data_IF_232086077535
#
_entry.id   IF_232086077535
#
_cell.length_a   1.000
_cell.length_b   1.000
_cell.length_c   1.000
_cell.angle_alpha   90.00
_cell.angle_beta   90.00
_cell.angle_gamma   90.00
#
_symmetry.space_group_name_H-M   'P 1'
#
loop_
_entity.id
_entity.type
_entity.pdbx_description
1 polymer ?
#
# COMPACT_ATOMS: atom_id res chain seq x y z
N UNK A 1 6.70 34.98 -15.86
CA UNK A 1 7.51 33.74 -16.31
C UNK A 1 6.33 32.82 -16.85
N UNK A 2 5.85 32.25 -18.21
CA UNK A 2 5.02 31.38 -18.70
C UNK A 2 5.76 30.32 -18.14
N UNK A 3 4.16 29.42 -18.02
CA UNK A 3 4.90 27.69 -18.02
C UNK A 3 5.55 27.35 -19.59
N UNK A 4 6.89 26.84 -19.16
CA UNK A 4 7.23 26.42 -20.39
C UNK A 4 6.61 24.96 -20.87
N UNK A 5 6.26 24.70 -22.03
CA UNK A 5 6.00 23.54 -22.49
C UNK A 5 6.02 22.64 -21.69
N UNK A 6 4.82 21.54 -21.37
CA UNK A 6 5.45 20.25 -20.38
C UNK A 6 5.58 19.10 -21.72
N UNK A 7 6.54 18.29 -21.71
CA UNK A 7 6.55 17.22 -22.56
C UNK A 7 5.93 16.26 -22.33
N UNK A 8 5.36 15.77 -23.27
CA UNK A 8 4.34 14.10 -23.20
C UNK A 8 5.48 13.10 -23.69
N UNK A 9 6.57 12.80 -22.86
CA UNK A 9 7.32 11.44 -23.71
C UNK A 9 7.67 10.89 -23.02
N UNK A 10 8.19 9.18 -22.94
CA UNK A 10 8.64 8.39 -21.96
C UNK A 10 10.15 9.23 -21.02
N UNK A 11 10.00 9.16 -19.99
CA UNK A 11 11.79 9.46 -19.36
C UNK A 11 12.96 8.54 -19.88
N UNK A 12 11.72 7.29 -18.93
CA UNK A 12 13.33 6.25 -19.11
C UNK A 12 13.53 6.29 -20.68
N UNK A 13 13.03 6.59 -21.96
CA UNK A 13 13.37 5.67 -23.16
C UNK A 13 13.69 6.85 -24.35
N UNK A 14 12.41 7.41 -24.34
CA UNK A 14 13.04 8.77 -25.62
C UNK A 14 14.34 9.62 -24.95
N UNK A 15 13.76 10.16 -23.71
CA UNK A 15 14.80 11.41 -23.56
C UNK A 15 16.23 10.85 -23.24
N UNK A 16 16.60 9.88 -22.52
CA UNK A 16 17.66 9.13 -23.12
C UNK A 16 18.35 8.92 -24.17
N UNK A 17 17.21 8.45 -25.66
CA UNK A 17 17.94 9.00 -26.90
C UNK A 17 18.00 9.62 -27.43
N UNK A 18 16.91 10.91 -26.89
CA UNK A 18 17.05 12.30 -27.36
C UNK A 18 18.54 12.81 -26.83
N UNK A 19 18.67 12.98 -26.13
CA UNK A 19 20.36 13.32 -24.91
C UNK A 19 21.58 12.44 -25.52
N UNK A 20 21.58 11.53 -26.34
CA UNK A 20 22.79 10.70 -26.81
C UNK A 20 22.75 11.47 -27.90
N UNK A 21 21.51 11.68 -28.93
CA UNK A 21 21.46 12.07 -30.35
C UNK A 21 22.16 13.50 -30.15
N UNK A 22 21.73 14.60 -28.86
CA UNK A 22 22.53 15.62 -29.15
C UNK A 22 23.78 15.56 -29.10
N UNK A 23 24.31 14.52 -28.00
CA UNK A 23 25.90 14.34 -27.71
C UNK A 23 26.60 14.04 -28.91
N UNK A 24 25.74 13.21 -29.76
CA UNK A 24 27.05 12.56 -31.08
C UNK A 24 26.95 13.44 -32.09
N UNK A 25 25.84 14.46 -31.82
CA UNK A 25 25.91 15.88 -32.46
C UNK A 25 26.73 17.01 -32.50
N UNK A 26 27.39 16.73 -31.23
CA UNK A 26 28.47 17.98 -30.83
C UNK A 26 27.37 18.85 -30.23
N UNK A 27 25.69 18.51 -30.03
CA UNK A 27 24.62 19.74 -29.54
C UNK A 27 24.65 19.64 -28.52
N UNK A 28 24.04 20.92 -27.44
CA UNK A 28 23.76 20.65 -26.17
C UNK A 28 22.13 20.30 -25.94
N UNK A 29 22.50 19.28 -24.98
CA UNK A 29 20.61 18.85 -25.01
C UNK A 29 19.86 19.60 -24.12
N UNK A 30 18.65 20.26 -25.19
CA UNK A 30 18.32 21.30 -24.53
C UNK A 30 17.03 20.80 -23.71
N UNK A 31 16.89 19.78 -23.87
CA UNK A 31 15.72 19.14 -23.03
C UNK A 31 15.60 18.35 -21.63
N UNK A 32 16.96 18.23 -21.36
CA UNK A 32 16.88 17.74 -20.39
C UNK A 32 16.75 18.66 -19.32
N UNK A 33 16.47 19.94 -19.16
CA UNK A 33 15.80 20.87 -18.05
C UNK A 33 14.67 21.25 -18.22
N UNK A 34 14.23 21.01 -19.29
CA UNK A 34 12.52 21.21 -19.37
C UNK A 34 11.35 20.57 -18.47
N UNK A 35 10.30 20.81 -17.90
CA UNK A 35 9.15 19.93 -17.18
C UNK A 35 8.64 18.40 -18.04
N UNK A 36 8.60 17.69 -17.91
CA UNK A 36 8.56 15.99 -18.33
C UNK A 36 7.30 15.86 -18.06
N UNK A 37 6.12 15.63 -18.62
CA UNK A 37 5.16 14.41 -17.68
C UNK A 37 4.82 13.15 -18.47
N UNK A 38 5.69 12.24 -17.83
CA UNK A 38 5.50 10.45 -18.06
C UNK A 38 3.98 9.97 -18.23
N UNK A 39 3.25 10.12 -19.19
CA UNK A 39 1.99 9.53 -18.76
C UNK A 39 1.68 8.26 -18.43
N UNK A 40 2.70 7.37 -19.02
CA UNK A 40 2.26 6.05 -18.27
C UNK A 40 2.59 5.65 -16.84
N UNK A 41 3.16 6.65 -16.23
CA UNK A 41 3.10 6.20 -15.01
C UNK A 41 1.27 6.66 -14.19
N UNK A 42 0.76 7.97 -14.31
CA UNK A 42 -0.04 7.96 -14.27
C UNK A 42 -1.53 7.01 -14.59
N UNK A 43 -1.16 6.58 -15.97
CA UNK A 43 -1.97 5.80 -16.63
C UNK A 43 -1.98 4.43 -16.04
N UNK A 44 -0.72 3.92 -16.38
CA UNK A 44 -0.59 2.36 -14.90
C UNK A 44 -1.64 2.56 -13.24
N UNK A 45 -1.34 4.17 -12.68
CA UNK A 45 -2.29 4.31 -11.64
C UNK A 45 -2.71 4.31 -11.79
N UNK A 46 -4.03 4.37 -12.57
CA UNK A 46 -5.64 4.43 -12.59
C UNK A 46 -5.94 2.92 -13.08
N UNK A 47 -5.46 2.36 -14.59
CA UNK A 47 -6.05 1.96 -15.61
C UNK A 47 -5.68 0.17 -15.52
N UNK A 48 -4.09 0.28 -14.51
CA UNK A 48 -3.64 -1.06 -14.36
C UNK A 48 -4.82 -2.29 -14.15
N UNK A 49 -5.34 -2.20 -13.24
CA UNK A 49 -6.03 -3.33 -12.70
C UNK A 49 -7.07 -3.66 -13.44
N UNK A 50 -7.97 -2.64 -14.32
CA UNK A 50 -8.89 -3.10 -15.94
C UNK A 50 -8.25 -3.28 -17.19
N UNK A 51 -7.04 -2.62 -17.40
CA UNK A 51 -6.40 -2.66 -18.36
C UNK A 51 -5.72 -4.07 -18.65
N UNK A 52 -6.01 -4.91 -19.20
CA UNK A 52 -4.60 -5.97 -19.91
C UNK A 52 -2.94 -5.78 -19.63
N UNK A 53 -2.98 -4.56 -20.29
CA UNK A 53 -1.94 -3.03 -21.35
C UNK A 53 -2.34 -1.69 -21.12
N UNK A 54 -0.96 -1.17 -20.22
CA UNK A 54 -1.40 0.33 -20.27
C UNK A 54 -0.51 0.72 -21.46
N UNK A 55 0.15 0.22 -22.43
CA UNK A 55 0.80 0.57 -24.27
C UNK A 55 -0.33 1.70 -24.96
N UNK A 56 0.22 2.85 -25.39
CA UNK A 56 -0.80 3.77 -25.79
C UNK A 56 -1.98 3.52 -27.06
N UNK A 57 -1.39 2.39 -27.64
CA UNK A 57 -2.18 1.36 -28.35
C UNK A 57 -3.46 1.20 -27.55
N UNK A 58 -3.32 0.40 -26.54
CA UNK A 58 -4.60 -0.36 -25.67
C UNK A 58 -4.96 0.82 -25.20
N UNK A 59 -4.49 2.05 -24.85
CA UNK A 59 -5.01 3.29 -24.37
C UNK A 59 -6.36 3.82 -25.23
N UNK A 60 -5.50 3.95 -26.42
CA UNK A 60 -6.56 5.02 -27.16
C UNK A 60 -7.38 4.10 -27.78
N UNK A 61 -7.53 2.86 -27.57
CA UNK A 61 -8.91 1.72 -27.58
C UNK A 61 -9.82 1.86 -26.81
N UNK A 62 -9.20 1.73 -25.79
CA UNK A 62 -10.54 1.27 -24.41
C UNK A 62 -10.45 2.31 -23.52
N UNK A 63 -9.54 3.22 -23.56
CA UNK A 63 -9.98 4.63 -22.99
C UNK A 63 -10.33 5.82 -23.97
N UNK A 64 -10.10 5.99 -25.06
CA UNK A 64 -10.15 6.94 -25.78
C UNK A 64 -10.93 6.90 -26.92
N UNK A 65 -11.36 5.01 -27.43
CA UNK A 65 -12.32 5.16 -28.17
C UNK A 65 -11.69 5.62 -29.53
N UNK A 66 -10.48 5.13 -29.80
CA UNK A 66 -9.80 5.43 -31.09
C UNK A 66 -9.67 4.45 -31.81
N UNK A 67 -9.75 4.50 -33.26
CA UNK A 67 -9.54 3.13 -33.99
C UNK A 67 -8.74 3.44 -34.92
N UNK A 68 -7.25 3.52 -35.55
CA UNK A 68 -6.27 3.93 -36.21
C UNK A 68 -6.46 3.49 -37.88
N UNK A 69 -6.23 3.88 -38.52
CA UNK A 69 -6.72 3.59 -40.14
C UNK A 69 -6.01 2.15 -40.68
N UNK A 70 -6.08 1.73 -41.79
CA UNK A 70 -5.29 0.91 -42.31
C UNK A 70 -4.18 1.47 -42.86
N UNK A 71 -3.76 2.90 -42.70
CA UNK A 71 -2.65 3.59 -43.54
C UNK A 71 -1.32 3.89 -42.29
N UNK A 72 -1.88 3.55 -41.70
CA UNK A 72 -1.35 3.51 -39.78
C UNK A 72 0.48 2.16 -40.23
N UNK A 73 0.91 2.76 -40.01
CA UNK A 73 3.01 1.93 -40.20
C UNK A 73 2.93 0.91 -38.46
N UNK A 74 2.87 -0.04 -39.00
CA UNK A 74 3.02 -0.71 -37.60
C UNK A 74 4.60 -0.07 -37.12
N UNK A 75 4.51 -0.20 -35.91
CA UNK A 75 5.66 0.56 -34.87
C UNK A 75 6.75 -0.20 -35.25
N UNK A 76 6.72 -1.38 -35.33
CA UNK A 76 8.18 -2.04 -34.99
C UNK A 76 8.90 -2.36 -36.25
N UNK A 77 8.03 -1.32 -37.38
CA UNK A 77 8.41 -1.66 -38.97
C UNK A 77 9.31 -0.27 -38.84
N UNK A 78 8.56 0.82 -38.31
CA UNK A 78 9.46 2.00 -38.73
C UNK A 78 11.13 2.19 -38.45
N UNK A 79 11.66 1.46 -38.07
CA UNK A 79 13.35 0.99 -37.91
C UNK A 79 13.82 0.91 -39.49
N UNK A 80 13.34 -0.21 -40.00
CA UNK A 80 13.61 -0.88 -41.53
C UNK A 80 13.18 0.37 -42.73
N UNK A 81 11.59 0.82 -42.58
CA UNK A 81 11.11 2.26 -43.74
C UNK A 81 12.95 3.19 -43.65
N UNK A 82 13.17 3.55 -42.22
CA UNK A 82 13.99 4.65 -42.32
C UNK A 82 15.38 3.96 -43.10
N UNK A 83 16.02 2.40 -42.56
CA UNK A 83 16.57 2.03 -43.33
C UNK A 83 17.15 2.29 -44.52
N UNK A 84 15.93 2.05 -45.21
CA UNK A 84 15.69 1.92 -46.30
C UNK A 84 15.69 2.91 -46.90
N UNK A 85 14.94 4.36 -46.69
CA UNK A 85 15.19 5.68 -46.97
C UNK A 85 16.32 5.98 -47.09
N UNK A 86 17.42 5.60 -45.97
CA UNK A 86 18.71 6.50 -46.14
C UNK A 86 19.82 5.55 -47.32
N UNK A 87 19.55 4.51 -47.43
CA UNK A 87 19.77 3.47 -48.72
C UNK A 87 19.55 3.98 -50.08
N UNK A 88 17.84 3.89 -50.25
CA UNK A 88 17.70 4.39 -51.72
C UNK A 88 17.66 5.92 -51.72
N UNK A 89 17.19 6.80 -50.85
CA UNK A 89 16.85 8.38 -50.90
C UNK A 89 15.32 8.49 -51.25
N UNK A 90 14.83 6.97 -51.41
CA UNK A 90 13.03 7.51 -51.49
C UNK A 90 12.47 7.43 -50.24
N UNK A 91 11.79 8.35 -50.12
CA UNK A 91 10.83 9.07 -49.21
C UNK A 91 9.50 8.44 -48.77
N UNK A 92 8.79 8.04 -49.83
CA UNK A 92 7.42 7.43 -50.38
C UNK A 92 6.97 6.66 -49.20
N UNK A 93 7.66 5.93 -48.65
CA UNK A 93 7.64 5.18 -47.28
C UNK A 93 7.40 5.75 -45.79
N UNK A 94 8.17 7.00 -45.73
CA UNK A 94 8.41 7.93 -44.53
C UNK A 94 6.67 8.50 -44.51
N UNK A 95 5.90 8.67 -45.34
CA UNK A 95 4.55 9.59 -45.16
C UNK A 95 3.79 8.71 -44.01
N UNK A 96 3.72 7.62 -44.03
CA UNK A 96 3.20 6.70 -43.50
C UNK A 96 3.60 7.25 -41.72
N UNK A 97 5.01 6.40 -41.74
CA UNK A 97 5.84 6.61 -40.23
C UNK A 97 5.53 8.79 -39.67
N UNK A 98 5.12 9.31 -40.35
CA UNK A 98 5.24 11.03 -40.25
C UNK A 98 3.58 10.86 -39.55
N UNK A 99 2.70 10.17 -40.58
CA UNK A 99 1.21 10.14 -39.68
C UNK A 99 1.55 8.87 -38.65
N UNK A 100 1.84 7.90 -38.46
CA UNK A 100 2.06 7.28 -37.36
C UNK A 100 2.66 8.22 -35.83
N UNK A 101 3.45 9.37 -36.07
CA UNK A 101 3.96 9.87 -34.74
C UNK A 101 3.02 10.94 -34.66
N UNK A 102 2.67 11.34 -35.63
CA UNK A 102 1.41 12.68 -35.41
C UNK A 102 0.02 11.98 -34.62
N UNK A 103 -0.19 10.89 -35.08
CA UNK A 103 -1.02 10.27 -33.93
C UNK A 103 -1.27 9.81 -32.84
N UNK A 104 0.41 9.27 -32.85
CA UNK A 104 0.93 8.98 -31.40
C UNK A 104 1.04 10.85 -30.48
N UNK A 105 1.37 11.40 -31.00
CA UNK A 105 1.56 12.80 -30.12
C UNK A 105 0.08 13.41 -30.10
N UNK A 106 -0.93 13.46 -31.04
CA UNK A 106 -2.47 13.42 -30.45
C UNK A 106 -3.04 12.68 -29.08
N UNK A 107 -2.88 11.44 -29.30
CA UNK A 107 -3.07 10.37 -28.86
C UNK A 107 -2.42 10.36 -27.26
N UNK A 108 -1.23 10.92 -27.48
CA UNK A 108 -1.00 11.42 -25.91
C UNK A 108 -1.52 12.82 -24.78
N UNK A 109 -1.38 13.63 -25.98
CA UNK A 109 -2.29 15.02 -25.57
C UNK A 109 -3.45 14.97 -24.87
N UNK A 110 -4.77 14.05 -26.54
CA UNK A 110 -6.20 14.04 -25.81
C UNK A 110 -5.76 12.68 -24.50
N UNK A 111 -5.02 12.02 -24.05
CA UNK A 111 -4.90 10.93 -22.72
C UNK A 111 -4.59 12.29 -21.77
N UNK A 112 -3.41 13.29 -21.98
CA UNK A 112 -2.90 13.92 -20.46
C UNK A 112 -4.61 14.63 -20.26
N UNK A 113 -5.13 15.35 -21.28
CA UNK A 113 -6.10 15.88 -21.22
C UNK A 113 -7.19 15.16 -20.25
N UNK A 114 -7.39 14.05 -21.04
CA UNK A 114 -8.70 12.39 -20.59
C UNK A 114 -8.12 12.61 -18.72
N UNK A 115 -6.95 12.03 -18.64
CA UNK A 115 -6.24 11.95 -17.18
C UNK A 115 -6.55 13.28 -16.20
N UNK A 116 -6.43 14.23 -16.80
CA UNK A 116 -6.70 15.52 -15.99
C UNK A 116 -7.97 15.73 -15.64
N UNK A 117 -8.61 15.41 -16.51
CA UNK A 117 -10.08 15.50 -15.86
C UNK A 117 -10.91 14.72 -15.18
N UNK A 118 -10.03 13.62 -15.37
CA UNK A 118 -10.60 12.72 -14.59
C UNK A 118 -10.05 12.53 -13.00
N UNK A 119 -8.73 13.02 -12.53
CA UNK A 119 -8.09 13.39 -11.51
C UNK A 119 -8.87 14.38 -10.60
N UNK A 120 -9.37 15.54 -11.67
CA UNK A 120 -10.16 16.58 -11.21
C UNK A 120 -11.08 16.39 -10.67
N UNK A 121 -12.20 15.99 -11.51
CA UNK A 121 -13.18 15.38 -10.67
C UNK A 121 -14.14 14.43 -11.60
N UNK A 122 -13.71 12.97 -10.96
CA UNK A 122 -13.97 11.87 -11.50
C UNK A 122 -15.80 12.19 -11.86
N UNK A 123 -16.73 12.88 -10.82
CA UNK A 123 -18.14 12.35 -10.84
C UNK A 123 -18.69 13.73 -11.54
N UNK A 124 -17.99 14.54 -12.77
CA UNK A 124 -18.44 15.32 -13.72
C UNK A 124 -19.34 14.35 -14.74
N UNK A 125 -18.57 13.31 -15.35
CA UNK A 125 -19.30 13.01 -16.01
C UNK A 125 -19.52 11.88 -16.09
N UNK A 126 -19.24 11.05 -17.07
CA UNK A 126 -20.23 9.33 -17.53
C UNK A 126 -19.29 8.60 -16.33
N UNK A 127 -20.48 7.93 -15.73
CA UNK A 127 -20.02 6.73 -14.77
C UNK A 127 -18.49 6.21 -15.05
N UNK A 128 -17.81 5.84 -14.14
CA UNK A 128 -16.24 5.18 -14.09
C UNK A 128 -16.40 4.20 -14.18
N UNK A 129 -15.32 3.47 -14.37
CA UNK A 129 -15.47 2.00 -13.76
C UNK A 129 -15.55 1.76 -12.46
N UNK A 130 -15.47 0.47 -11.53
CA UNK A 130 -15.29 0.39 -10.04
C UNK A 130 -14.18 0.40 -10.13
N UNK A 131 -12.96 -0.41 -10.76
CA UNK A 131 -11.75 -0.75 -10.69
C UNK A 131 -10.87 0.43 -10.91
N UNK A 132 -11.26 1.32 -11.54
CA UNK A 132 -10.62 2.91 -11.84
C UNK A 132 -11.18 4.04 -10.63
N UNK A 133 -11.70 3.94 -10.33
CA UNK A 133 -12.40 4.48 -8.69
C UNK A 133 -12.01 3.92 -7.93
N UNK A 134 -11.73 2.43 -7.35
CA UNK A 134 -10.98 2.20 -6.35
C UNK A 134 -9.63 2.31 -6.62
N UNK A 135 -8.74 2.68 -7.87
CA UNK A 135 -7.50 3.04 -7.98
C UNK A 135 -7.14 4.90 -7.90
N UNK A 136 -8.55 6.12 -7.94
CA UNK A 136 -8.69 6.65 -7.89
C UNK A 136 -8.37 7.21 -6.53
N UNK A 137 -9.56 6.79 -5.20
CA UNK A 137 -9.11 6.84 -4.39
C UNK A 137 -8.03 6.41 -3.37
N UNK A 138 -6.91 5.58 -3.96
CA UNK A 138 -5.87 5.48 -3.61
C UNK A 138 -4.79 6.53 -3.79
N UNK A 139 -5.16 6.91 -5.31
CA UNK A 139 -4.05 8.31 -5.85
C UNK A 139 -4.32 9.56 -5.10
N UNK A 140 -5.87 9.84 -4.54
CA UNK A 140 -6.17 10.86 -3.91
C UNK A 140 -5.80 10.70 -1.86
N UNK A 141 -5.77 9.62 -1.92
CA UNK A 141 -5.46 9.24 -0.46
C UNK A 141 -3.39 9.54 -0.26
N UNK A 142 -3.12 9.13 -1.36
CA UNK A 142 -1.59 9.74 -1.41
C UNK A 142 -1.03 10.96 -2.04
N UNK A 143 -2.16 11.42 -2.38
CA UNK A 143 -2.15 12.77 -2.73
C UNK A 143 -3.02 14.12 -1.39
N UNK A 144 -2.90 13.30 0.09
CA UNK A 144 -3.44 14.44 0.95
C UNK A 144 -4.86 14.94 0.97
N UNK A 145 -5.75 14.09 0.19
CA UNK A 145 -6.92 14.70 -0.51
C UNK A 145 -7.87 13.69 0.12
N UNK A 146 -8.45 13.75 1.43
CA UNK A 146 -9.20 12.25 2.28
C UNK A 146 -10.15 12.42 1.69
N UNK A 147 -10.90 13.55 1.40
CA UNK A 147 -12.65 13.78 1.28
C UNK A 147 -12.88 13.01 0.06
N UNK A 148 -12.00 13.24 -1.14
CA UNK A 148 -11.75 12.27 -2.24
C UNK A 148 -11.58 10.96 -2.37
N UNK A 149 -10.69 10.91 -1.64
CA UNK A 149 -10.10 9.09 -1.11
C UNK A 149 -11.25 8.50 -0.79
N UNK A 150 -12.15 9.14 0.11
CA UNK A 150 -13.06 8.60 1.15
C UNK A 150 -14.40 7.84 -0.04
N UNK A 151 -14.73 8.95 -0.71
CA UNK A 151 -15.80 9.02 -1.67
C UNK A 151 -15.66 8.14 -2.41
N UNK A 152 -14.51 8.00 -3.80
CA UNK A 152 -13.92 7.37 -4.58
C UNK A 152 -13.62 5.79 -4.06
N UNK A 153 -13.34 5.33 -2.38
CA UNK A 153 -13.20 3.84 -2.05
C UNK A 153 -14.98 3.43 -1.99
N UNK A 154 -15.87 4.38 -1.32
CA UNK A 154 -16.99 4.08 -1.13
C UNK A 154 -18.07 3.84 -2.22
N UNK A 155 -17.32 4.41 -3.18
CA UNK A 155 -18.66 4.36 -4.73
C UNK A 155 -17.81 3.02 -5.49
N UNK A 156 -16.11 2.55 -5.45
CA UNK A 156 -16.00 1.71 -5.79
C UNK A 156 -16.48 0.11 -5.04
N UNK A 157 -16.81 0.64 -4.17
CA UNK A 157 -17.14 -0.56 -3.15
C UNK A 157 -18.80 -0.52 -3.41
N UNK A 158 -19.99 0.31 -3.69
CA UNK A 158 -21.08 0.35 -4.48
C UNK A 158 -20.82 -0.76 -5.50
N UNK A 159 -19.94 -1.35 -6.14
CA UNK A 159 -20.01 -2.06 -7.00
C UNK A 159 -19.47 -3.23 -7.04
N UNK A 160 -19.67 -4.64 -8.22
CA UNK A 160 -18.77 -5.93 -8.24
C UNK A 160 -17.44 -5.33 -8.55
N UNK A 161 -16.76 -5.57 -7.76
CA UNK A 161 -14.94 -5.87 -7.84
C UNK A 161 -14.57 -7.06 -7.49
N UNK A 162 -13.35 -7.51 -8.09
CA UNK A 162 -12.61 -8.71 -7.92
C UNK A 162 -11.82 -8.69 -6.66
N UNK A 163 -12.17 -9.82 -5.86
CA UNK A 163 -12.10 -9.88 -4.32
C UNK A 163 -10.43 -9.55 -3.34
N UNK A 164 -9.33 -9.67 -4.72
CA UNK A 164 -8.28 -9.00 -4.14
C UNK A 164 -8.40 -7.24 -4.44
N UNK A 165 -9.01 -6.71 -5.23
CA UNK A 165 -8.75 -5.13 -5.21
C UNK A 165 -10.05 -4.85 -4.30
N UNK A 166 -11.22 -5.22 -4.01
CA UNK A 166 -12.21 -4.88 -2.78
C UNK A 166 -11.63 -5.37 -1.40
N UNK A 167 -10.37 -5.98 -1.41
CA UNK A 167 -10.08 -6.13 0.17
C UNK A 167 -9.37 -4.77 -0.10
N UNK A 168 -8.41 -4.68 -0.85
CA UNK A 168 -7.24 -3.59 -0.73
C UNK A 168 -8.32 -2.64 -0.83
N UNK A 169 -9.41 -2.29 -1.16
CA UNK A 169 -10.43 -0.93 -1.39
C UNK A 169 -10.71 -0.60 0.13
N UNK A 170 -11.34 -1.79 1.18
CA UNK A 170 -11.71 -1.81 2.53
C UNK A 170 -10.74 -1.87 3.59
N UNK A 171 -9.23 -2.20 3.25
CA UNK A 171 -8.26 -2.15 4.16
C UNK A 171 -8.08 -0.68 4.31
N UNK A 172 -7.93 -0.14 2.83
CA UNK A 172 -7.47 1.81 2.61
C UNK A 172 -8.38 2.51 3.15
N UNK A 173 -9.70 2.46 3.08
CA UNK A 173 -10.88 3.04 3.71
C UNK A 173 -10.60 3.46 5.01
N UNK A 174 -10.66 1.79 5.78
CA UNK A 174 -10.83 1.46 6.94
C UNK A 174 -9.87 1.99 7.54
N UNK A 175 -7.95 2.19 7.05
CA UNK A 175 -6.86 2.78 7.18
C UNK A 175 -7.54 4.45 6.92
N UNK A 176 -7.96 4.81 6.36
CA UNK A 176 -8.03 6.16 6.16
C UNK A 176 -9.48 6.79 7.28
N UNK A 177 -10.19 6.06 7.12
CA UNK A 177 -10.84 6.67 8.77
C UNK A 177 -10.55 6.42 10.03
N UNK A 178 -9.43 5.37 9.92
CA UNK A 178 -8.50 5.87 11.49
C UNK A 178 -7.54 6.89 11.81
N UNK A 179 -6.78 7.11 10.35
CA UNK A 179 -6.16 8.67 10.47
C UNK A 179 -7.13 9.75 11.00
N UNK A 180 -8.38 9.58 10.31
CA UNK A 180 -9.51 10.59 10.36
C UNK A 180 -10.05 10.71 11.89
N UNK A 181 -10.06 10.08 12.92
CA UNK A 181 -10.37 9.34 14.15
C UNK A 181 -11.82 9.25 13.98
N UNK A 182 -12.57 9.01 12.89
CA UNK A 182 -13.53 8.46 12.38
C UNK A 182 -13.84 7.12 12.69
N UNK A 183 -13.53 6.88 14.06
CA UNK A 183 -13.21 5.18 14.65
C UNK A 183 -14.70 4.20 14.69
N UNK A 184 -15.78 4.77 14.79
CA UNK A 184 -17.10 4.22 14.42
C UNK A 184 -17.59 3.84 13.03
N UNK A 185 -17.53 4.82 12.24
CA UNK A 185 -17.39 4.32 10.59
C UNK A 185 -16.18 3.61 9.97
N UNK A 186 -15.20 3.44 11.01
CA UNK A 186 -13.94 2.55 11.10
C UNK A 186 -14.71 0.79 10.95
N UNK A 187 -15.59 1.11 12.06
CA UNK A 187 -16.12 -0.17 12.38
C UNK A 187 -16.68 -0.83 11.51
N UNK A 188 -17.46 0.03 11.31
CA UNK A 188 -18.43 -0.37 10.05
C UNK A 188 -17.98 -1.01 8.92
N UNK A 189 -16.99 -0.12 8.21
CA UNK A 189 -16.12 -0.34 7.41
C UNK A 189 -15.45 -1.77 7.35
N UNK A 190 -14.89 -2.59 8.55
CA UNK A 190 -14.35 -3.08 8.74
C UNK A 190 -15.95 -4.82 9.14
N UNK A 191 -16.72 -4.20 9.82
CA UNK A 191 -17.94 -5.27 9.82
C UNK A 191 -18.35 -5.91 8.11
N UNK A 192 -18.53 -4.68 7.22
CA UNK A 192 -18.99 -4.70 5.55
C UNK A 192 -17.71 -5.20 4.93
N UNK A 193 -16.79 -5.20 5.45
CA UNK A 193 -15.19 -5.84 4.84
C UNK A 193 -15.74 -7.68 5.05
N UNK A 194 -15.70 -7.62 5.92
CA UNK A 194 -16.13 -9.31 6.73
C UNK A 194 -17.50 -10.13 5.60
N UNK A 195 -18.80 -8.94 5.71
CA UNK A 195 -19.64 -9.36 5.21
C UNK A 195 -19.85 -9.82 3.89
N UNK A 196 -18.68 -8.76 2.72
CA UNK A 196 -18.86 -8.56 1.48
C UNK A 196 -17.88 -9.28 0.53
N UNK A 197 -16.69 -9.76 1.24
CA UNK A 197 -15.50 -9.97 1.22
C UNK A 197 -15.70 -11.78 1.35
N UNK A 198 -15.83 -12.32 0.30
CA UNK A 198 -16.35 -14.31 0.25
C UNK A 198 -15.15 -14.35 1.13
N UNK A 199 -15.42 -15.73 1.95
CA UNK A 199 -14.80 -16.44 2.58
C UNK A 199 -13.77 -17.75 1.51
N UNK A 200 -13.30 -17.58 0.17
CA UNK A 200 -12.45 -18.21 -0.56
C UNK A 200 -11.26 -18.38 0.10
N UNK A 201 -11.00 -19.72 0.34
CA UNK A 201 -9.37 -20.09 0.65
C UNK A 201 -8.52 -19.44 0.33
N UNK A 202 -7.84 -18.41 -0.80
CA UNK A 202 -7.03 -17.72 -1.42
C UNK A 202 -7.19 -16.42 -0.19
N UNK A 203 -8.18 -15.88 0.32
CA UNK A 203 -8.43 -14.10 1.38
C UNK A 203 -7.52 -14.83 2.47
N UNK A 204 -6.84 -14.41 2.83
CA UNK A 204 -5.85 -14.50 4.36
C UNK A 204 -5.86 -13.11 5.05
N UNK A 205 -6.82 -12.34 5.35
CA UNK A 205 -6.81 -11.25 5.90
C UNK A 205 -7.37 -11.19 7.41
N UNK A 206 -7.10 -10.56 8.39
CA UNK A 206 -7.24 -10.89 9.60
C UNK A 206 -7.63 -9.21 10.19
N UNK A 207 -6.86 -8.33 9.88
CA UNK A 207 -6.91 -6.67 9.60
C UNK A 207 -8.46 -6.44 10.31
N UNK A 208 -9.59 -7.06 9.55
CA UNK A 208 -10.70 -6.24 9.76
C UNK A 208 -11.39 -7.00 11.48
N UNK A 209 -11.02 -8.25 11.78
CA UNK A 209 -11.21 -8.63 12.87
C UNK A 209 -10.50 -7.96 14.18
N UNK A 210 -9.16 -7.65 13.94
CA UNK A 210 -7.88 -7.40 14.87
C UNK A 210 -8.61 -5.86 14.85
N UNK A 211 -8.68 -5.23 13.68
CA UNK A 211 -9.29 -3.57 13.90
C UNK A 211 -10.47 -3.74 14.77
N UNK A 212 -11.88 -4.32 14.78
CA UNK A 212 -12.92 -4.41 15.21
C UNK A 212 -12.45 -4.80 17.21
N UNK A 213 -11.59 -5.81 16.91
CA UNK A 213 -11.54 -5.84 18.07
C UNK A 213 -10.76 -5.16 19.32
N UNK A 214 -9.91 -4.43 18.55
CA UNK A 214 -9.62 -2.95 19.26
C UNK A 214 -10.19 -1.80 19.15
N UNK A 215 -10.93 -1.84 18.41
CA UNK A 215 -12.17 -0.99 18.26
C UNK A 215 -13.06 -1.01 19.88
N UNK A 216 -13.53 -1.80 19.98
CA UNK A 216 -14.15 -2.61 20.87
C UNK A 216 -13.89 -2.39 22.67
N UNK A 217 -12.68 -2.45 22.26
CA UNK A 217 -12.00 -2.63 23.50
C UNK A 217 -11.27 -1.46 24.02
N UNK A 218 -10.56 -0.42 23.27
CA UNK A 218 -10.44 0.82 23.65
C UNK A 218 -10.98 2.27 23.24
N UNK A 219 -12.03 1.61 22.46
CA UNK A 219 -13.19 2.91 22.26
C UNK A 219 -14.51 2.72 22.66
N UNK A 220 -15.05 1.55 22.59
CA UNK A 220 -16.07 1.60 22.68
C UNK A 220 -16.33 0.83 24.05
N UNK A 221 -15.22 0.57 25.05
CA UNK A 221 -15.33 -0.25 25.90
C UNK A 221 -16.09 -1.55 26.25
N UNK A 222 -16.50 -2.37 25.19
CA UNK A 222 -16.99 -3.57 25.18
C UNK A 222 -15.87 -4.55 24.85
N UNK A 223 -15.80 -4.81 26.28
CA UNK A 223 -14.84 -6.39 26.89
C UNK A 223 -15.20 -7.60 25.41
N UNK A 224 -16.93 -7.64 25.70
CA UNK A 224 -17.80 -9.02 25.54
C UNK A 224 -17.57 -8.63 23.99
N UNK A 225 -17.42 -7.72 23.40
CA UNK A 225 -17.76 -7.46 21.50
C UNK A 225 -16.33 -7.89 21.43
N UNK A 226 -15.09 -7.43 21.95
CA UNK A 226 -14.12 -7.09 21.98
C UNK A 226 -13.16 -8.78 21.63
N UNK A 227 -13.59 -9.63 23.09
CA UNK A 227 -13.36 -10.86 22.82
C UNK A 227 -13.99 -12.07 21.65
N UNK A 228 -15.41 -11.33 21.84
CA UNK A 228 -16.31 -12.21 20.77
C UNK A 228 -15.16 -12.17 19.41
N UNK A 229 -14.53 -10.79 18.90
CA UNK A 229 -14.10 -10.58 17.62
C UNK A 229 -13.07 -10.99 17.94
N UNK A 230 -12.14 -11.43 18.53
CA UNK A 230 -10.92 -12.24 18.71
C UNK A 230 -10.91 -13.65 18.60
N UNK A 231 -12.00 -14.20 18.55
CA UNK A 231 -12.77 -15.50 18.94
C UNK A 231 -12.90 -16.02 17.31
N UNK A 232 -13.62 -14.75 16.91
CA UNK A 232 -14.04 -14.80 15.30
C UNK A 232 -12.60 -14.95 14.24
N UNK A 233 -11.58 -13.99 14.70
CA UNK A 233 -10.31 -14.33 14.27
C UNK A 233 -9.37 -15.55 14.25
N UNK A 234 -9.88 -16.34 15.51
CA UNK A 234 -9.16 -17.12 15.89
C UNK A 234 -9.79 -18.89 14.27
N UNK A 235 -11.23 -18.34 14.98
CA UNK A 235 -11.71 -19.89 14.01
C UNK A 235 -11.43 -19.29 12.46
N UNK A 236 -11.27 -18.02 11.88
CA UNK A 236 -10.95 -17.92 10.64
C UNK A 236 -9.68 -18.68 10.31
N UNK A 237 -8.77 -18.23 11.08
CA UNK A 237 -7.22 -19.08 11.23
C UNK A 237 -7.20 -20.48 11.42
N UNK A 238 -7.89 -20.76 12.09
CA UNK A 238 -8.17 -22.42 11.85
C UNK A 238 -9.00 -23.21 10.51
N UNK A 239 -9.61 -22.60 10.01
CA UNK A 239 -9.86 -23.00 8.71
C UNK A 239 -9.25 -22.38 7.54
N UNK A 240 -8.07 -22.15 7.81
CA UNK A 240 -7.04 -21.81 6.60
C UNK A 240 -6.15 -23.25 6.54
N UNK A 241 -5.94 -23.47 5.81
CA UNK A 241 -4.91 -24.51 4.93
C UNK A 241 -3.97 -24.90 5.77
N UNK A 242 -3.07 -25.64 6.15
CA UNK A 242 -1.53 -25.84 6.51
C UNK A 242 -0.64 -24.86 5.93
N UNK A 243 -0.50 -24.12 6.93
CA UNK A 243 0.81 -23.08 6.05
C UNK A 243 1.66 -23.43 7.06
N UNK A 244 2.61 -22.41 6.57
CA UNK A 244 4.10 -21.84 7.87
C UNK A 244 3.43 -20.85 8.76
N UNK A 245 2.13 -19.64 7.13
CA UNK A 245 1.26 -18.74 7.96
C UNK A 245 0.94 -19.26 9.67
N UNK A 246 -0.60 -20.06 9.04
CA UNK A 246 -0.97 -20.72 10.22
C UNK A 246 -0.28 -21.37 11.56
N UNK A 247 0.89 -21.98 11.22
CA UNK A 247 1.62 -22.54 12.14
C UNK A 247 2.47 -20.92 13.11
N UNK A 248 2.88 -20.44 12.60
CA UNK A 248 3.48 -19.36 13.15
C UNK A 248 2.39 -18.51 14.19
N UNK A 249 0.88 -18.76 13.64
CA UNK A 249 0.12 -17.83 14.14
C UNK A 249 -0.91 -18.95 15.83
N UNK A 250 -1.10 -20.24 15.21
CA UNK A 250 -1.06 -21.09 16.14
C UNK A 250 -0.03 -21.19 17.22
N UNK A 251 0.97 -20.88 16.85
CA UNK A 251 2.36 -21.02 18.01
C UNK A 251 2.26 -19.95 19.01
N UNK A 252 1.57 -19.23 18.90
CA UNK A 252 1.58 -17.74 19.79
C UNK A 252 0.24 -18.17 20.67
N UNK A 253 -0.51 -19.01 20.40
CA UNK A 253 -1.30 -19.04 21.31
C UNK A 253 -1.00 -20.29 22.63
N UNK A 254 -0.15 -21.26 22.18
CA UNK A 254 0.60 -22.54 23.31
C UNK A 254 1.32 -21.29 24.13
N UNK A 255 2.12 -20.03 23.63
CA UNK A 255 2.63 -19.51 24.55
C UNK A 255 1.79 -18.28 25.41
N UNK A 256 0.31 -18.12 25.67
CA UNK A 256 -0.50 -17.55 26.57
C UNK A 256 -0.96 -18.58 27.26
N UNK A 257 -1.28 -19.43 26.95
CA UNK A 257 -1.56 -20.21 28.01
C UNK A 257 -1.16 -21.08 28.88
N UNK A 258 0.50 -21.30 28.89
CA UNK A 258 1.60 -21.61 29.69
C UNK A 258 1.72 -20.52 30.81
N UNK A 259 1.07 -19.28 31.04
CA UNK A 259 1.17 -18.52 31.78
C UNK A 259 0.40 -18.29 32.60
N UNK A 260 -0.66 -19.07 32.91
CA UNK A 260 -1.56 -18.96 33.65
C UNK A 260 -1.80 -20.01 34.81
N UNK A 261 -0.78 -20.92 34.43
CA UNK A 261 -0.67 -22.26 35.72
C UNK A 261 0.34 -22.09 36.76
N UNK A 262 1.30 -21.04 36.57
CA UNK A 262 2.36 -20.62 37.60
C UNK A 262 2.11 -19.75 38.72
N UNK A 263 0.87 -19.70 39.29
CA UNK A 263 0.30 -18.77 40.40
C UNK A 263 -0.26 -19.58 41.50
N UNK A 264 -0.60 -20.40 41.27
CA UNK A 264 -1.87 -21.33 41.90
C UNK A 264 -1.03 -22.41 42.68
N UNK A 265 0.01 -21.74 43.66
CA UNK A 265 0.99 -22.83 44.88
C UNK A 265 1.09 -21.98 45.75
N UNK A 266 0.92 -21.27 46.75
CA UNK A 266 0.69 -20.56 47.82
C UNK A 266 -0.43 -19.89 48.68
N UNK A 267 -1.45 -20.64 48.78
CA UNK A 267 -2.19 -20.06 50.03
C UNK A 267 -3.50 -21.36 50.52
N UNK A 268 -2.87 -21.79 51.42
CA UNK A 268 -3.82 -22.87 52.20
C UNK A 268 -3.78 -22.97 53.58
N UNK A 269 -4.06 -22.52 54.64
CA UNK A 269 -4.20 -22.61 56.43
C UNK A 269 -5.32 -21.51 56.50
N UNK A 270 -6.16 -22.04 57.92
CA UNK A 270 -7.55 -21.93 58.38
C UNK A 270 -8.19 -20.67 57.97
N UNK A 271 -9.16 -21.81 57.88
CA UNK A 271 -10.60 -20.97 58.00
C UNK A 271 -11.06 -20.82 59.25
N UNK A 272 -11.74 -19.45 60.04
CA UNK A 272 -13.24 -19.20 60.28
C UNK A 272 -13.67 -18.04 60.23
N UNK A 273 -14.53 -18.21 60.60
CA UNK A 273 -16.01 -16.94 61.17
C UNK A 273 -16.64 -16.07 59.92
N UNK A 274 -17.65 -16.90 60.38
CA UNK A 274 -19.13 -15.84 60.43
C UNK A 274 -19.46 -14.32 60.28
N UNK A 275 -20.14 -14.27 59.30
CA UNK A 275 -21.65 -13.17 58.73
C UNK A 275 -21.31 -11.42 59.37
N UNK A 276 -21.84 -11.05 58.14
CA UNK A 276 -22.91 -10.24 58.38
C UNK A 276 -23.21 -9.62 56.67
N UNK A 277 -24.52 -9.34 56.95
CA UNK A 277 -25.14 -9.05 55.52
C UNK A 277 -24.68 -7.70 54.35
N UNK A 278 -24.94 -7.49 53.44
CA UNK A 278 -25.08 -6.58 52.82
C UNK A 278 -25.20 -6.98 51.16
N UNK A 279 -26.90 -7.19 50.33
CA UNK A 279 -26.79 -7.44 49.27
C UNK A 279 -26.23 -6.43 48.39
N UNK A 280 -25.77 -6.17 47.71
CA UNK A 280 -24.69 -5.59 46.35
C UNK A 280 -24.16 -6.94 45.63
N UNK A 281 -24.37 -6.71 44.19
CA UNK A 281 -24.07 -8.01 43.78
C UNK A 281 -22.46 -7.26 43.49
N UNK A 282 -21.69 -8.17 43.66
CA UNK A 282 -20.57 -8.48 43.19
C UNK A 282 -20.00 -8.46 41.81
N UNK A 283 -19.34 -7.55 41.05
CA UNK A 283 -19.35 -7.56 40.22
C UNK A 283 -17.40 -8.49 40.06
N UNK A 284 -17.83 -9.77 39.92
CA UNK A 284 -16.72 -11.19 40.04
C UNK A 284 -15.76 -10.52 39.06
N UNK A 285 -14.88 -10.08 39.59
CA UNK A 285 -13.55 -10.10 38.88
C UNK A 285 -13.73 -11.18 38.09
N UNK A 286 -13.92 -10.67 36.75
CA UNK A 286 -13.40 -11.68 35.28
C UNK A 286 -12.02 -11.40 35.23
N UNK A 287 -10.53 -11.18 35.69
CA UNK A 287 -9.72 -11.13 35.43
C UNK A 287 -9.22 -11.62 33.88
N UNK A 288 -10.38 -10.93 33.31
CA UNK A 288 -9.90 -10.78 31.82
C UNK A 288 -8.29 -10.19 31.33
N UNK A 289 -7.60 -11.44 31.03
CA UNK A 289 -6.32 -11.08 30.55
C UNK A 289 -6.37 -9.70 29.17
N UNK A 290 -5.41 -8.79 29.58
CA UNK A 290 -5.40 -7.58 28.88
C UNK A 290 -5.11 -8.20 27.70
N UNK A 291 -5.82 -8.15 26.31
CA UNK A 291 -5.52 -8.08 25.00
C UNK A 291 -4.19 -8.04 24.43
N UNK A 292 -3.28 -8.75 25.22
CA UNK A 292 -1.41 -8.23 24.72
C UNK A 292 -1.48 -9.03 23.24
N UNK A 293 -2.29 -9.00 22.47
CA UNK A 293 -1.88 -9.14 21.10
C UNK A 293 -1.13 -8.46 20.70
N UNK A 294 0.59 -9.19 20.63
CA UNK A 294 1.32 -8.33 19.89
C UNK A 294 1.48 -8.05 18.79
N UNK A 295 1.07 -6.81 17.99
CA UNK A 295 1.19 -6.98 16.33
C UNK A 295 2.21 -6.68 16.48
N UNK A 296 2.91 -8.28 15.89
CA UNK A 296 4.37 -7.82 15.25
C UNK A 296 3.72 -7.38 13.52
N UNK A 297 3.75 -5.97 12.94
CA UNK A 297 3.45 -5.67 11.80
C UNK A 297 4.33 -6.45 10.79
N UNK A 298 4.14 -7.51 9.48
CA UNK A 298 4.39 -8.26 8.51
C UNK A 298 4.30 -7.61 7.38
N UNK A 299 4.75 -6.35 7.13
CA UNK A 299 4.94 -5.64 5.94
C UNK A 299 6.68 -5.92 5.51
N UNK A 300 7.16 -5.92 4.45
CA UNK A 300 7.81 -6.49 3.81
C UNK A 300 9.15 -5.50 4.02
N UNK A 301 10.41 -5.43 4.20
CA UNK A 301 11.60 -4.92 4.61
C UNK A 301 11.65 -3.87 6.23
N UNK A 302 12.33 -4.64 7.52
CA UNK A 302 13.36 -3.99 7.69
C UNK A 302 13.98 -4.91 8.72
N UNK A 303 15.28 -5.74 8.32
CA UNK A 303 15.68 -6.69 9.30
C UNK A 303 16.49 -5.74 10.19
N UNK A 304 16.31 -7.00 11.39
CA UNK A 304 17.32 -6.15 12.52
C UNK A 304 17.63 -7.28 13.21
N UNK A 305 19.37 -7.85 12.93
CA UNK A 305 20.10 -8.78 13.48
C UNK A 305 20.08 -8.87 15.58
N UNK A 306 19.46 -9.48 15.69
CA UNK A 306 19.29 -9.99 17.30
C UNK A 306 21.02 -10.13 17.54
N UNK A 307 21.99 -9.91 17.46
CA UNK A 307 23.54 -10.66 17.97
C UNK A 307 23.01 -11.70 19.45
N UNK A 308 23.71 -12.91 19.21
CA UNK A 308 23.62 -13.53 20.38
C UNK A 308 24.82 -13.98 21.12
N UNK A 309 24.69 -13.37 22.90
CA UNK A 309 26.06 -13.89 23.16
C UNK A 309 26.25 -12.22 23.74
N UNK A 310 25.91 -12.62 25.16
CA UNK A 310 26.86 -13.41 26.38
C UNK A 310 26.72 -13.46 27.71
N UNK A 311 27.02 -14.61 28.54
CA UNK A 311 26.37 -14.80 29.44
C UNK A 311 27.51 -14.13 30.88
N UNK A 312 26.54 -13.46 31.92
CA UNK A 312 27.38 -12.43 32.53
C UNK A 312 26.06 -12.60 33.72
N UNK A 313 26.56 -13.08 34.98
CA UNK A 313 25.83 -12.62 35.96
C UNK A 313 25.64 -10.72 36.42
N UNK A 314 24.49 -10.12 36.13
CA UNK A 314 24.21 -9.16 37.22
C UNK A 314 23.36 -9.32 38.55
N UNK A 315 23.81 -8.52 39.53
CA UNK A 315 23.06 -8.11 40.69
C UNK A 315 22.37 -7.27 41.03
N UNK A 316 21.07 -7.30 41.69
CA UNK A 316 19.97 -6.01 41.61
C UNK A 316 20.15 -4.77 42.23
N UNK A 317 19.29 -4.26 41.17
CA UNK A 317 19.23 -2.57 41.26
C UNK A 317 19.90 -2.11 40.07
N UNK A 318 18.97 -2.27 38.81
CA UNK A 318 19.17 -0.90 37.07
C UNK A 318 18.03 -1.30 36.89
N UNK A 319 17.21 -0.92 36.94
CA UNK A 319 16.01 -1.21 35.29
C UNK A 319 16.87 -0.33 33.90
N UNK A 320 16.72 -0.64 32.72
CA UNK A 320 16.72 0.28 31.71
C UNK A 320 14.78 0.28 31.27
N UNK A 321 14.75 1.78 31.35
CA UNK A 321 13.82 2.04 30.57
C UNK A 321 13.65 2.54 28.93
N UNK A 322 12.61 1.67 28.60
CA UNK A 322 13.09 1.85 27.07
C UNK A 322 11.39 3.20 26.83
N UNK A 323 11.73 4.09 26.52
CA UNK A 323 11.02 5.39 26.20
C UNK A 323 10.76 4.74 24.44
N UNK A 324 9.85 4.51 23.96
CA UNK A 324 9.75 4.72 22.49
C UNK A 324 8.78 5.83 22.44
N UNK A 325 9.09 7.43 22.08
CA UNK A 325 8.56 8.57 21.68
C UNK A 325 8.45 8.47 19.85
N UNK A 326 7.48 8.20 19.41
CA UNK A 326 7.35 8.41 18.12
C UNK A 326 7.12 9.60 17.45
N UNK A 327 7.88 10.49 17.50
CA UNK A 327 7.38 11.84 16.98
C UNK A 327 7.60 12.02 14.99
N UNK A 328 6.15 12.17 14.97
CA UNK A 328 6.15 12.08 13.21
C UNK A 328 6.95 13.48 12.88
N UNK A 329 7.56 13.62 11.76
CA UNK A 329 8.26 14.12 10.87
C UNK A 329 9.23 13.86 9.65
N UNK A 330 8.81 14.07 8.59
CA UNK A 330 9.54 13.27 7.02
C UNK A 330 11.21 13.53 7.54
N UNK A 331 11.93 13.21 7.08
CA UNK A 331 13.27 13.07 6.16
C UNK A 331 13.82 12.03 5.80
N UNK A 332 14.29 11.43 4.52
CA UNK A 332 15.28 10.64 4.28
C UNK A 332 16.71 11.51 4.57
N UNK A 333 17.73 10.68 4.97
CA UNK A 333 19.02 10.84 4.61
C UNK A 333 19.90 9.79 5.07
N UNK A 334 20.24 9.30 3.47
CA UNK A 334 21.23 7.86 3.58
C UNK A 334 22.29 8.81 3.40
N UNK A 335 23.63 8.59 4.23
CA UNK A 335 24.72 8.70 3.45
C UNK A 335 25.76 7.67 4.77
N UNK A 336 26.71 7.16 3.63
CA UNK A 336 27.65 5.66 3.86
C UNK A 336 28.83 6.40 4.57
N UNK A 337 29.86 6.01 5.47
CA UNK A 337 31.11 5.58 5.12
C UNK A 337 31.43 4.99 6.20
N UNK A 338 32.01 3.32 6.26
CA UNK A 338 33.08 3.10 7.02
C UNK A 338 34.49 3.08 6.33
N UNK A 339 35.07 3.30 7.22
CA UNK A 339 36.71 3.62 7.08
C UNK A 339 37.46 2.44 7.20
N UNK A 340 37.87 1.57 7.00
CA UNK A 340 38.93 0.73 7.38
C UNK A 340 39.31 1.02 8.48
N UNK A 341 39.57 0.29 9.60
CA UNK A 341 41.20 0.17 10.88
C UNK A 341 41.89 -0.19 10.39
N UNK A 342 43.19 0.89 10.33
CA UNK A 342 44.78 0.80 10.29
C UNK A 342 44.82 0.44 12.46
N UNK A 343 45.20 -0.56 12.18
CA UNK A 343 46.02 -0.36 13.59
C UNK A 343 47.27 0.19 13.44
N UNK A 344 47.81 0.19 14.94
CA UNK A 344 49.32 1.23 15.33
C UNK A 344 49.27 2.31 15.35
N UNK A 345 49.71 3.14 16.54
CA UNK A 345 50.73 4.57 16.64
C UNK A 345 50.49 4.54 17.93
N UNK A 346 51.74 4.47 19.01
CA UNK A 346 51.38 5.00 20.50
C UNK A 346 52.20 5.91 20.65
N UNK A 347 51.75 6.87 21.64
CA UNK A 347 52.61 7.97 22.38
C UNK A 347 52.66 9.12 22.10
N UNK A 348 51.82 10.07 23.18
CA UNK A 348 52.73 11.48 23.47
C UNK A 348 53.89 11.60 24.11
N UNK A 349 54.37 12.38 23.73
CA UNK A 349 55.60 13.12 24.71
C UNK A 349 54.14 14.25 25.56
#
# INVERSE_FOLDING_TARGET
>A
MQPRASFLQRSRFDLPLLTNRFIMHRQTPRLTTAPHLDLLHPARRVWRQRLPSCALSSLETQILGLRRDQADVPGWLIPSLYFQYLQTGDAQDLVGVFYHNLEDILSMVTLAATLTRLLADPWAGETIHALDMAALGYTYDQAGRPAEAERAYRDALSHPLPDDVRLQTYSRLGQLLKRLQRLSEAAETWQDWITHVTRSANVKDLEPYVELAKYHEWHANDCTAALMWTRWGEHEVEAWPRSPARRKLAGLQIGMACNGAAGAKKERRSETDRNTRSCRPPCAQLSLPRISLICTNLGPFVSIRVIRGIRGKNPPGFLPRISLICTNQASVFVSIRAIRGRKSGRWSP
#
